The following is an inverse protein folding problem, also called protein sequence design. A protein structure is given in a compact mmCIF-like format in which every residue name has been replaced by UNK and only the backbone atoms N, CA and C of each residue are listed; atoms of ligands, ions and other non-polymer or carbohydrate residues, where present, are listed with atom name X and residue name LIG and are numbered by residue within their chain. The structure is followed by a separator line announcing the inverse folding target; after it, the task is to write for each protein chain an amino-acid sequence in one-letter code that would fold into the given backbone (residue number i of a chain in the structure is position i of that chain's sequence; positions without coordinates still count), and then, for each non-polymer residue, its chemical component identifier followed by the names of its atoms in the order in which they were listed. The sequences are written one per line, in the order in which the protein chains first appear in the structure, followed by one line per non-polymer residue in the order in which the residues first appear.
data_IF_328033292349
#
_entry.id   IF_328033292349
#
_cell.length_a   1.000
_cell.length_b   1.000
_cell.length_c   1.000
_cell.angle_alpha   90.00
_cell.angle_beta   90.00
_cell.angle_gamma   90.00
#
_symmetry.space_group_name_H-M   'P 1'
#
loop_
_entity.id
_entity.type
_entity.pdbx_description
1 polymer ?
#
# COMPACT_ATOMS: atom_id res chain seq x y z
N UNK A 1 -0.45 12.94 1.67
CA UNK A 1 0.79 12.33 1.60
C UNK A 1 1.08 12.31 -0.24
N UNK A 2 2.05 13.07 -0.12
CA UNK A 2 2.67 13.02 -1.98
C UNK A 2 3.30 11.52 -2.41
N UNK A 3 2.40 11.38 -3.41
CA UNK A 3 2.60 10.08 -3.89
C UNK A 3 3.60 10.89 -5.62
N UNK A 4 4.91 10.20 -5.66
CA UNK A 4 5.34 10.50 -7.32
C UNK A 4 5.08 9.50 -7.90
N UNK A 5 5.27 9.21 -9.11
CA UNK A 5 5.67 8.49 -10.45
C UNK A 5 6.91 7.78 -10.06
N UNK A 6 6.94 6.09 -9.86
CA UNK A 6 7.58 5.45 -9.86
C UNK A 6 7.79 4.31 -10.72
N UNK A 7 8.73 3.39 -11.20
CA UNK A 7 8.59 1.93 -11.58
C UNK A 7 7.67 1.18 -10.61
N UNK A 8 6.76 0.40 -11.54
CA UNK A 8 6.26 -0.79 -10.67
C UNK A 8 6.91 -1.62 -10.27
N UNK A 9 7.55 -1.56 -9.25
CA UNK A 9 8.55 -2.74 -9.20
C UNK A 9 8.11 -3.00 -7.19
N UNK A 10 7.71 -3.83 -6.55
CA UNK A 10 7.62 -4.05 -5.46
C UNK A 10 8.72 -5.11 -4.44
N UNK A 11 8.91 -5.21 -3.29
CA UNK A 11 9.63 -6.49 -2.64
C UNK A 11 8.72 -6.41 -1.48
N UNK A 12 8.84 -5.38 -0.78
CA UNK A 12 9.04 -5.31 0.91
C UNK A 12 7.78 -4.14 1.22
N UNK A 13 7.36 -5.19 2.11
CA UNK A 13 5.94 -4.80 2.35
C UNK A 13 5.67 -4.82 3.97
N UNK A 14 4.80 -4.04 4.41
CA UNK A 14 4.76 -3.87 5.62
C UNK A 14 3.14 -3.75 6.44
N UNK A 15 2.94 -4.14 7.62
CA UNK A 15 1.41 -4.55 8.19
C UNK A 15 1.67 -4.12 9.42
N UNK A 16 0.07 -3.49 9.90
CA UNK A 16 0.08 -3.27 11.13
C UNK A 16 -0.86 -4.54 11.89
N UNK A 17 -0.92 -4.12 12.56
CA UNK A 17 -1.82 -5.01 13.85
C UNK A 17 -3.16 -4.78 15.01
N UNK A 18 -2.79 -3.07 15.16
CA UNK A 18 -3.65 -2.57 16.26
C UNK A 18 -4.32 -1.63 15.47
N UNK A 19 -4.38 -0.87 14.23
CA UNK A 19 -5.27 -0.27 13.55
C UNK A 19 -5.26 -0.88 12.35
N UNK A 20 -6.55 -0.21 11.29
CA UNK A 20 -6.63 0.26 9.98
C UNK A 20 -6.28 1.17 9.70
N UNK A 21 -5.56 0.82 8.32
CA UNK A 21 -4.86 2.23 7.44
C UNK A 21 -5.86 2.49 6.19
N UNK A 22 -6.13 3.39 6.11
CA UNK A 22 -7.42 4.39 5.31
C UNK A 22 -6.01 4.78 4.09
N UNK A 23 -6.63 4.43 2.77
CA UNK A 23 -6.00 5.18 2.48
C UNK A 23 -7.01 5.99 1.38
N UNK A 24 -6.71 7.75 0.83
CA UNK A 24 -8.06 8.41 0.40
C UNK A 24 -7.21 9.20 -1.54
N UNK A 25 -7.83 8.36 -2.28
CA UNK A 25 -7.12 8.85 -3.67
C UNK A 25 -7.61 10.60 -3.48
N UNK A 26 -6.85 12.01 -3.73
CA UNK A 26 -7.55 12.98 -3.56
C UNK A 26 -7.37 13.41 -4.26
N UNK A 27 -6.40 13.66 -5.70
CA UNK A 27 -6.14 14.53 -6.65
C UNK A 27 -5.98 13.95 -7.69
N UNK A 28 -5.58 12.81 -7.71
CA UNK A 28 -5.99 11.64 -8.96
C UNK A 28 -5.68 9.78 -8.54
N UNK A 29 -5.80 9.06 -9.36
CA UNK A 29 -5.74 7.65 -8.93
C UNK A 29 -4.24 6.75 -8.51
N UNK A 30 -4.38 6.33 -7.32
CA UNK A 30 -3.46 5.20 -6.79
C UNK A 30 -3.76 3.67 -6.89
N UNK A 31 -2.49 3.27 -6.86
CA UNK A 31 -2.25 1.91 -7.26
C UNK A 31 -1.53 1.17 -5.88
N UNK A 32 -2.19 0.24 -5.43
CA UNK A 32 -1.55 -0.34 -3.94
C UNK A 32 -1.71 -1.31 -4.01
N UNK A 33 0.00 -2.27 -3.62
CA UNK A 33 -0.18 -3.46 -3.56
C UNK A 33 -0.59 -4.21 -1.80
N UNK A 34 -1.19 -5.13 -2.40
CA UNK A 34 -1.90 -6.00 -0.89
C UNK A 34 -1.79 -7.05 -0.91
N UNK A 35 -1.39 -7.91 0.25
CA UNK A 35 -1.80 -9.07 0.31
C UNK A 35 -1.98 -9.97 1.52
N UNK A 36 -3.27 -10.52 1.90
CA UNK A 36 -4.25 -11.41 3.28
C UNK A 36 -2.69 -11.53 4.38
N UNK A 37 -2.80 -11.32 5.65
CA UNK A 37 -1.84 -11.76 6.68
C UNK A 37 -1.59 -12.96 6.56
N UNK A 38 -0.69 -12.76 7.30
CA UNK A 38 -0.05 -14.22 7.52
C UNK A 38 1.61 -14.63 6.63
N UNK A 39 1.69 -15.31 6.14
CA UNK A 39 3.11 -15.90 5.36
C UNK A 39 2.99 -15.30 4.19
N UNK A 40 3.59 -14.17 3.27
CA UNK A 40 3.54 -13.62 2.24
C UNK A 40 4.45 -14.89 1.14
N UNK A 41 3.77 -14.39 -0.04
CA UNK A 41 4.33 -15.15 -0.85
C UNK A 41 4.38 -14.51 -2.19
N UNK A 42 4.42 -14.12 -3.55
CA UNK A 42 4.52 -13.36 -4.57
C UNK A 42 3.15 -13.74 -5.36
N UNK A 43 2.60 -15.37 -5.00
CA UNK A 43 1.24 -15.52 -5.40
C UNK A 43 -0.27 -14.89 -5.14
N UNK A 44 0.09 -14.39 -3.70
CA UNK A 44 -0.76 -13.72 -2.82
C UNK A 44 -0.82 -12.35 -3.27
N UNK A 45 -0.22 -11.33 -3.98
CA UNK A 45 -0.07 -10.25 -4.29
C UNK A 45 -1.15 -9.69 -5.37
N UNK A 46 -1.94 -8.54 -4.38
CA UNK A 46 -2.98 -8.12 -5.22
C UNK A 46 -2.76 -6.75 -5.60
N UNK A 47 -2.90 -6.38 -6.47
CA UNK A 47 -2.68 -4.32 -7.15
C UNK A 47 -4.08 -4.31 -7.51
N UNK A 48 -4.33 -3.49 -6.41
CA UNK A 48 -5.72 -2.48 -6.41
C UNK A 48 -5.52 -1.34 -6.74
N UNK A 49 -6.12 -0.53 -8.41
CA UNK A 49 -6.51 0.57 -8.58
C UNK A 49 -7.86 1.52 -7.37
N UNK A 50 -7.49 2.89 -6.85
CA UNK A 50 -8.24 3.52 -6.64
C UNK A 50 -8.40 4.43 -7.09
N UNK A 51 -9.64 4.81 -8.00
CA UNK A 51 -9.80 5.96 -8.65
C UNK A 51 -9.50 7.40 -7.61
N UNK A 52 -9.58 8.38 -8.37
CA UNK A 52 -9.61 9.73 -7.56
C UNK A 52 -11.09 9.81 -6.73
N UNK A 53 -10.68 10.42 -5.61
CA UNK A 53 -11.96 10.60 -4.90
C UNK A 53 -12.82 9.46 -4.33
N UNK A 54 -12.08 8.31 -4.36
CA UNK A 54 -12.32 7.09 -3.81
C UNK A 54 -11.53 6.86 -2.74
N UNK A 55 -11.94 5.77 -1.73
CA UNK A 55 -10.75 5.64 -0.73
C UNK A 55 -11.09 4.05 -0.58
N UNK A 56 -10.10 3.58 0.48
CA UNK A 56 -9.53 1.92 0.44
C UNK A 56 -9.18 1.64 1.96
N UNK A 57 -9.91 0.72 2.98
CA UNK A 57 -9.20 0.59 4.38
C UNK A 57 -9.23 -0.68 4.24
N UNK A 58 -7.54 -0.85 4.58
CA UNK A 58 -6.34 -1.98 5.20
C UNK A 58 -7.13 -2.49 6.39
N UNK A 59 -7.60 -3.67 6.48
CA UNK A 59 -7.91 -4.46 7.64
C UNK A 59 -6.26 -4.56 8.49
N UNK A 60 -6.56 -4.79 9.57
CA UNK A 60 -5.12 -5.08 10.69
C UNK A 60 -4.47 -6.20 10.01
N UNK A 61 -2.97 -6.19 9.93
CA UNK A 61 -2.56 -7.60 9.57
C UNK A 61 -2.05 -7.91 7.81
N UNK A 62 -3.02 -6.72 7.26
CA UNK A 62 -3.01 -6.83 5.38
C UNK A 62 -1.50 -6.30 5.67
N UNK A 63 -0.58 -7.19 4.55
CA UNK A 63 0.61 -6.53 3.68
C UNK A 63 0.34 -6.06 2.72
N UNK A 64 0.84 -4.74 2.91
CA UNK A 64 0.62 -3.66 1.82
C UNK A 64 1.98 -2.96 1.89
N UNK A 65 2.33 -1.95 0.63
CA UNK A 65 2.94 -1.17 0.44
C UNK A 65 2.82 0.58 0.01
N UNK A 66 3.68 1.53 0.09
CA UNK A 66 3.47 2.72 -0.05
C UNK A 66 2.67 3.00 -1.36
N UNK A 67 1.61 3.77 -1.76
CA UNK A 67 0.52 3.62 -3.56
C UNK A 67 2.15 4.11 -4.34
N UNK A 68 1.57 3.65 -5.93
CA UNK A 68 2.15 4.16 -6.79
C UNK A 68 1.01 5.03 -7.76
N UNK A 69 1.68 5.84 -8.60
CA UNK A 69 0.24 6.36 -9.43
C UNK A 69 0.75 6.47 -10.93
N UNK A 70 -0.01 6.69 -11.96
CA UNK A 70 0.24 6.91 -13.33
C UNK A 70 0.36 8.12 -13.67
N UNK A 71 0.22 8.79 -12.85
CA UNK A 71 0.47 10.24 -13.07
C UNK A 71 1.74 11.34 -12.55
N UNK A 72 2.00 12.24 -12.81
CA UNK A 72 3.76 12.59 -12.31
C UNK A 72 3.65 12.77 -11.24
N UNK A 73 2.18 13.25 -9.85
CA UNK A 73 2.16 12.86 -9.06
C UNK A 73 0.88 13.38 -8.22
N UNK A 74 0.56 12.71 -7.22
CA UNK A 74 -1.02 12.84 -6.46
C UNK A 74 -0.75 12.89 -5.15
N UNK A 75 -1.90 13.62 -4.53
CA UNK A 75 -1.71 13.78 -2.97
C UNK A 75 -2.90 12.58 -2.47
N UNK A 76 -2.27 11.96 -1.69
CA UNK A 76 -3.04 10.88 -0.95
C UNK A 76 -3.62 10.97 0.76
N UNK A 77 -4.39 10.80 1.10
CA UNK A 77 -4.66 11.13 2.40
C UNK A 77 -4.62 9.92 3.13
N UNK A 78 -3.57 9.47 4.13
CA UNK A 78 -3.13 8.23 5.47
C UNK A 78 -3.81 8.38 6.69
N UNK A 79 -4.56 7.58 6.86
CA UNK A 79 -5.54 7.43 8.25
C UNK A 79 -5.15 6.17 8.85
N UNK A 80 -4.23 6.11 10.18
CA UNK A 80 -4.77 5.40 10.71
C UNK A 80 -4.21 5.83 12.43
N UNK A 81 -4.11 5.27 13.09
CA UNK A 81 -3.95 5.06 14.64
C UNK A 81 -2.87 5.71 15.30
N UNK A 82 -2.53 6.75 16.10
CA UNK A 82 -1.67 7.42 16.41
C UNK A 82 -0.37 6.50 16.93
N UNK A 83 0.90 6.84 16.56
CA UNK A 83 2.02 6.24 17.12
C UNK A 83 2.06 4.93 16.14
N UNK A 84 1.41 4.50 15.34
CA UNK A 84 1.12 3.11 14.10
C UNK A 84 2.81 2.92 13.37
N UNK A 85 2.97 4.05 13.41
CA UNK A 85 4.80 3.90 12.38
C UNK A 85 6.11 3.86 13.34
N UNK A 86 5.62 3.79 14.72
CA UNK A 86 6.50 3.83 15.60
C UNK A 86 6.54 2.72 16.46
N UNK A 87 5.08 2.16 17.10
CA UNK A 87 4.75 1.20 17.62
C UNK A 87 4.11 0.02 17.12
N UNK A 88 3.83 -0.04 16.04
CA UNK A 88 2.73 -1.21 15.42
C UNK A 88 3.00 -1.14 13.65
N UNK A 89 4.33 -1.86 13.78
CA UNK A 89 4.67 -2.15 11.83
C UNK A 89 5.60 -3.44 12.04
N UNK A 90 5.41 -3.91 10.86
CA UNK A 90 5.78 -5.33 10.67
C UNK A 90 6.25 -5.68 9.38
N UNK A 91 7.37 -5.86 8.76
CA UNK A 91 7.78 -6.13 7.59
C UNK A 91 8.24 -7.45 7.21
N UNK A 92 7.99 -7.56 5.68
CA UNK A 92 8.17 -8.97 5.36
C UNK A 92 8.93 -8.44 3.91
N UNK A 93 9.68 -9.36 3.37
CA UNK A 93 10.00 -9.03 1.88
C UNK A 93 10.19 -10.37 0.54
N UNK A 94 9.88 -10.29 -0.35
CA UNK A 94 10.00 -11.15 -1.12
C UNK A 94 11.40 -11.33 -1.51
N UNK A 95 11.65 -12.46 -2.23
CA UNK A 95 13.41 -12.95 -2.13
C UNK A 95 13.55 -11.98 -3.40
N UNK A 96 12.47 -11.94 -4.23
CA UNK A 96 13.20 -10.80 -5.57
C UNK A 96 11.99 -9.61 -5.49
N UNK A 97 12.36 -8.90 -6.20
CA UNK A 97 11.54 -7.76 -6.92
C UNK A 97 10.89 -8.32 -7.51
N UNK A 98 9.48 -7.90 -7.59
CA UNK A 98 7.84 -8.12 -8.48
C UNK A 98 7.83 -6.93 -8.98
N UNK A 99 7.80 -6.79 -10.74
CA UNK A 99 7.42 -5.78 -11.60
C UNK A 99 6.13 -6.24 -11.76
N UNK A 100 4.80 -5.56 -12.09
CA UNK A 100 3.84 -5.31 -12.45
C UNK A 100 3.00 -4.77 -13.22
N UNK A 101 2.33 -5.17 -14.15
CA UNK A 101 2.09 -4.03 -15.59
C UNK A 101 0.32 -4.23 -15.12
N UNK A 102 -0.17 -3.01 -15.54
CA UNK A 102 -1.79 -3.04 -15.85
C UNK A 102 -2.32 -3.22 -17.26
#
# INVERSE_FOLDING_TARGET
MEVFRKEFICQKFEAHNHTEETLFAMTGGILIPFAKPGKFTEDELHIFYIPKGAGISCRPGVWHWAPYTLEESVMCMVIFKKNTSREDIYFTELAEPVGFEL
#
